data_IF_524188389610
#
_entry.id   IF_524188389610
#
_cell.length_a   1.000
_cell.length_b   1.000
_cell.length_c   1.000
_cell.angle_alpha   90.00
_cell.angle_beta   90.00
_cell.angle_gamma   90.00
#
_symmetry.space_group_name_H-M   'P 1'
#
loop_
_entity.id
_entity.type
_entity.pdbx_description
1 polymer ?
#
# COMPACT_ATOMS: atom_id res chain seq x y z
N UNK A 1 -15.04 -0.11 -14.59
CA UNK A 1 -14.66 0.97 -13.42
C UNK A 1 -16.61 0.63 -12.61
N UNK A 2 -17.42 -0.16 -13.51
CA UNK A 2 -18.71 -0.53 -12.54
C UNK A 2 -18.08 -1.72 -11.56
N UNK A 3 -17.63 -2.54 -12.05
CA UNK A 3 -17.54 -3.73 -11.59
C UNK A 3 -16.33 -3.87 -10.13
N UNK A 4 -15.40 -2.36 -10.40
CA UNK A 4 -14.07 -2.25 -9.38
C UNK A 4 -14.93 -1.00 -8.23
N UNK A 5 -16.08 0.09 -8.51
CA UNK A 5 -16.66 0.59 -8.10
C UNK A 5 -17.70 -0.18 -6.55
N UNK A 6 -18.52 -1.76 -7.64
CA UNK A 6 -18.99 -2.12 -6.62
C UNK A 6 -18.62 -3.21 -5.62
N UNK A 7 -16.65 -2.92 -6.23
CA UNK A 7 -15.96 -4.03 -5.16
C UNK A 7 -15.23 -2.80 -3.93
N UNK A 8 -15.04 -2.00 -4.34
CA UNK A 8 -13.85 -0.96 -3.62
C UNK A 8 -15.22 -0.14 -2.19
N UNK A 9 -16.25 0.19 -3.06
CA UNK A 9 -17.03 1.58 -2.17
C UNK A 9 -18.50 1.02 -2.06
N UNK A 10 -19.25 0.59 -1.15
CA UNK A 10 -20.68 0.34 -0.54
C UNK A 10 -21.16 -0.75 -1.27
N UNK A 11 -20.62 -1.33 -2.19
CA UNK A 11 -21.11 -2.78 -2.86
C UNK A 11 -21.26 -4.20 -1.51
N UNK A 12 -20.16 -4.03 -1.01
CA UNK A 12 -20.13 -5.62 -0.08
C UNK A 12 -20.64 -5.00 1.42
N UNK A 13 -21.30 -3.78 1.18
CA UNK A 13 -22.20 -3.85 2.53
C UNK A 13 -23.82 -4.04 2.49
N UNK A 14 -24.36 -4.17 1.12
CA UNK A 14 -25.40 -3.92 0.49
C UNK A 14 -26.33 -4.96 0.76
N UNK A 15 -25.70 -5.97 1.59
CA UNK A 15 -26.08 -7.24 2.11
C UNK A 15 -25.77 -7.90 3.33
N UNK A 16 -25.09 -6.22 4.29
CA UNK A 16 -24.71 -6.70 5.71
C UNK A 16 -26.07 -6.80 6.41
N UNK A 17 -26.50 -7.86 7.09
CA UNK A 17 -27.37 -7.81 8.05
C UNK A 17 -27.08 -7.21 8.89
N UNK A 18 -26.28 -7.22 9.94
CA UNK A 18 -26.37 -6.51 11.25
C UNK A 18 -26.44 -4.64 10.71
N UNK A 19 -25.99 -4.44 9.47
CA UNK A 19 -25.85 -2.92 9.26
C UNK A 19 -27.17 -2.48 8.82
N UNK A 20 -28.50 -3.55 8.35
CA UNK A 20 -29.86 -3.34 8.55
C UNK A 20 -30.20 -3.49 9.77
N UNK A 21 -30.18 -4.50 10.19
CA UNK A 21 -30.40 -4.51 11.81
C UNK A 21 -30.51 -3.46 13.00
N UNK A 22 -29.25 -2.72 12.25
CA UNK A 22 -28.50 -1.31 13.43
C UNK A 22 -29.68 0.10 12.57
N UNK A 23 -29.69 -0.38 11.31
CA UNK A 23 -30.92 0.89 11.12
C UNK A 23 -32.26 0.86 11.46
N UNK A 24 -32.66 -0.88 12.01
CA UNK A 24 -33.99 -1.06 12.29
C UNK A 24 -34.04 -0.81 13.99
N UNK A 25 -32.64 -0.86 14.66
CA UNK A 25 -32.70 -0.62 15.79
C UNK A 25 -32.67 1.07 15.92
N UNK A 26 -32.32 1.59 15.16
CA UNK A 26 -32.06 3.23 15.35
C UNK A 26 -33.47 4.09 14.95
N UNK A 27 -34.11 3.56 14.13
CA UNK A 27 -35.45 3.74 13.45
C UNK A 27 -36.21 3.54 14.70
N UNK A 28 -36.24 2.09 15.31
CA UNK A 28 -37.31 2.35 16.26
C UNK A 28 -37.51 3.28 17.62
N UNK A 29 -36.02 2.93 18.04
CA UNK A 29 -35.93 3.91 19.43
C UNK A 29 -35.98 5.39 18.67
N UNK A 30 -36.14 5.83 17.38
CA UNK A 30 -36.28 7.50 16.76
C UNK A 30 -38.12 7.51 17.51
N UNK A 31 -38.76 6.48 16.71
CA UNK A 31 -39.86 6.54 16.76
C UNK A 31 -40.69 6.26 17.83
N UNK A 32 -40.04 5.33 19.51
CA UNK A 32 -40.48 5.44 20.62
C UNK A 32 -40.12 6.73 21.02
N UNK A 33 -38.73 7.88 21.06
CA UNK A 33 -38.78 9.03 21.41
C UNK A 33 -39.48 9.88 21.14
N UNK A 34 -39.85 9.92 19.47
CA UNK A 34 -40.82 10.62 19.00
C UNK A 34 -42.51 10.29 20.01
N UNK A 35 -42.78 9.56 19.90
CA UNK A 35 -43.71 9.09 20.78
C UNK A 35 -44.21 9.56 22.53
N UNK A 36 -43.06 9.41 22.69
CA UNK A 36 -42.75 9.97 24.44
C UNK A 36 -43.09 11.58 23.93
N UNK A 37 -42.07 12.14 22.95
CA UNK A 37 -42.70 13.99 22.92
C UNK A 37 -43.49 13.90 22.77
N UNK A 38 -44.48 13.76 21.68
CA UNK A 38 -46.11 13.90 21.59
C UNK A 38 -46.94 13.71 23.15
N UNK A 39 -46.79 12.42 23.44
CA UNK A 39 -47.64 12.06 24.57
C UNK A 39 -46.95 13.19 26.08
N UNK A 40 -46.01 13.70 25.83
CA UNK A 40 -45.33 14.58 26.87
C UNK A 40 -46.07 16.08 26.40
N UNK A 41 -46.40 16.58 25.09
CA UNK A 41 -47.01 17.57 24.59
C UNK A 41 -48.45 17.65 24.86
N UNK A 42 -49.16 16.40 24.90
CA UNK A 42 -50.58 16.15 25.52
C UNK A 42 -51.16 16.37 26.37
N UNK A 43 -49.96 15.95 27.40
CA UNK A 43 -50.61 15.55 28.96
C UNK A 43 -49.99 17.49 29.86
N UNK A 44 -48.98 18.08 28.59
CA UNK A 44 -48.63 19.37 29.86
C UNK A 44 -49.65 20.94 29.39
N UNK A 45 -50.11 21.56 30.39
CA UNK A 45 -50.51 23.23 30.41
C UNK A 45 -49.68 23.51 29.63
N UNK A 46 -49.97 24.79 28.94
CA UNK A 46 -48.98 25.81 28.04
C UNK A 46 -48.16 26.24 28.53
N UNK A 47 -47.51 26.77 29.57
CA UNK A 47 -46.44 26.61 30.52
C UNK A 47 -45.29 25.54 30.39
N UNK A 48 -45.60 23.78 30.82
CA UNK A 48 -45.49 22.75 30.84
C UNK A 48 -45.15 22.84 29.19
N UNK A 49 -45.52 22.92 28.18
CA UNK A 49 -45.27 22.17 26.97
C UNK A 49 -44.43 23.61 26.39
N UNK A 50 -44.30 24.77 26.67
CA UNK A 50 -43.32 25.24 26.05
C UNK A 50 -41.99 24.91 26.65
N UNK A 51 -42.04 24.28 28.33
CA UNK A 51 -40.54 23.92 28.72
C UNK A 51 -40.47 22.53 27.94
N UNK A 52 -41.25 21.83 27.82
CA UNK A 52 -40.64 20.71 27.08
C UNK A 52 -40.34 21.06 25.63
N UNK A 53 -40.06 21.92 24.95
CA UNK A 53 -39.55 22.64 23.66
C UNK A 53 -38.59 23.22 23.95
N UNK A 54 -38.15 23.78 25.26
CA UNK A 54 -36.97 24.52 25.28
C UNK A 54 -36.17 23.01 25.65
N UNK A 55 -36.29 22.08 26.49
CA UNK A 55 -35.62 20.52 26.82
C UNK A 55 -35.00 20.28 25.43
N UNK A 56 -36.35 20.20 24.29
CA UNK A 56 -35.64 19.57 23.10
C UNK A 56 -35.04 19.89 22.11
N UNK A 57 -35.33 21.26 22.33
CA UNK A 57 -34.08 22.47 21.57
C UNK A 57 -32.84 22.32 22.04
N UNK A 58 -32.39 22.31 23.41
CA UNK A 58 -31.30 22.41 24.16
C UNK A 58 -30.39 20.72 23.86
N UNK A 59 -30.99 19.88 23.75
CA UNK A 59 -30.42 18.73 23.25
C UNK A 59 -30.50 18.52 22.03
N UNK A 60 -31.06 18.81 21.15
CA UNK A 60 -31.08 19.24 19.16
C UNK A 60 -29.51 20.03 19.53
N UNK A 61 -29.23 21.18 19.69
CA UNK A 61 -28.41 21.81 19.99
C UNK A 61 -26.82 21.26 20.92
N UNK A 62 -27.08 20.62 21.49
CA UNK A 62 -25.92 19.73 22.05
C UNK A 62 -25.49 18.86 21.09
N UNK A 63 -26.75 18.14 20.86
CA UNK A 63 -26.30 17.01 20.06
C UNK A 63 -25.61 17.45 18.40
N UNK A 64 -26.24 18.63 17.89
CA UNK A 64 -25.43 19.30 16.70
C UNK A 64 -24.00 19.81 17.24
N UNK A 65 -23.98 20.14 18.15
CA UNK A 65 -22.90 20.42 18.65
C UNK A 65 -21.33 19.36 18.79
N UNK A 66 -21.70 18.19 19.29
CA UNK A 66 -21.45 17.27 19.59
C UNK A 66 -20.85 16.81 18.11
N UNK A 67 -21.58 16.75 17.23
CA UNK A 67 -21.66 16.11 15.87
C UNK A 67 -20.49 17.16 15.24
N UNK A 68 -20.81 18.13 15.43
CA UNK A 68 -20.08 18.91 14.43
C UNK A 68 -18.20 18.97 15.13
N UNK A 69 -18.70 18.70 16.30
CA UNK A 69 -16.87 18.47 16.82
C UNK A 69 -16.32 17.34 16.56
N UNK A 70 -16.93 16.34 16.54
CA UNK A 70 -16.71 14.89 15.87
C UNK A 70 -16.39 14.61 14.32
N UNK A 71 -17.11 15.67 13.80
CA UNK A 71 -16.89 15.49 12.10
C UNK A 71 -15.75 16.59 11.77
N UNK A 72 -15.19 17.89 12.73
CA UNK A 72 -14.12 18.16 12.52
C UNK A 72 -12.77 17.48 12.80
N UNK A 73 -12.75 16.81 14.09
CA UNK A 73 -11.61 15.97 14.17
C UNK A 73 -11.39 15.09 13.24
N UNK A 74 -12.49 14.51 12.58
CA UNK A 74 -12.38 13.42 11.26
C UNK A 74 -11.88 14.25 10.13
N UNK A 75 -11.81 15.36 9.92
CA UNK A 75 -11.28 16.20 8.90
C UNK A 75 -9.90 16.35 8.97
N UNK A 76 -10.03 16.58 10.19
CA UNK A 76 -8.63 16.72 10.33
C UNK A 76 -7.94 15.50 10.60
N UNK A 77 -8.07 14.68 10.45
CA UNK A 77 -7.27 13.09 10.34
C UNK A 77 -7.29 12.83 9.02
N UNK A 78 -8.58 13.16 8.28
CA UNK A 78 -8.66 12.89 6.69
C UNK A 78 -7.43 13.38 6.51
N UNK A 79 -7.11 15.10 6.52
CA UNK A 79 -6.23 15.71 5.90
C UNK A 79 -5.12 15.10 6.20
N UNK A 80 -5.03 14.74 7.36
CA UNK A 80 -3.36 14.12 8.05
C UNK A 80 -3.07 12.83 7.28
N UNK A 81 -3.96 12.48 6.52
CA UNK A 81 -3.97 11.05 6.39
C UNK A 81 -3.58 10.78 5.27
N UNK A 82 -4.42 12.28 4.01
CA UNK A 82 -3.80 12.67 2.85
C UNK A 82 -2.64 13.15 2.56
N UNK A 83 -2.13 13.92 3.76
CA UNK A 83 -0.36 14.46 3.77
C UNK A 83 0.51 13.57 3.58
N UNK A 84 -0.08 12.64 4.61
CA UNK A 84 1.29 11.27 4.70
C UNK A 84 0.92 10.00 3.33
N UNK A 85 -0.16 10.17 2.97
CA UNK A 85 -0.45 9.64 1.72
C UNK A 85 0.77 9.84 0.66
N UNK A 86 0.71 11.24 0.18
CA UNK A 86 1.40 11.93 -0.55
C UNK A 86 3.25 11.88 -0.34
N UNK A 87 3.30 12.07 1.29
CA UNK A 87 4.35 12.07 1.52
C UNK A 87 5.69 10.66 0.95
N UNK A 88 4.47 9.67 1.44
CA UNK A 88 5.31 8.23 1.25
C UNK A 88 4.60 7.88 -0.44
N UNK A 89 4.03 8.52 -0.73
CA UNK A 89 4.15 8.68 -2.81
C UNK A 89 5.24 9.14 -3.51
N UNK A 90 5.87 10.07 -2.67
CA UNK A 90 6.64 10.98 -3.08
C UNK A 90 8.67 10.58 -2.83
N UNK A 91 8.56 9.49 -1.27
CA UNK A 91 9.14 8.90 -0.74
C UNK A 91 9.38 7.54 -1.45
N UNK A 92 8.59 6.98 -2.07
CA UNK A 92 8.51 6.02 -3.19
C UNK A 92 8.69 6.05 -4.02
N UNK A 93 8.48 7.14 -5.16
CA UNK A 93 8.98 7.87 -6.37
C UNK A 93 10.50 8.26 -6.12
N UNK A 94 11.04 8.39 -5.20
CA UNK A 94 12.50 9.02 -5.10
C UNK A 94 13.38 7.57 -4.71
N UNK A 95 13.15 6.76 -4.15
CA UNK A 95 13.98 5.57 -3.66
C UNK A 95 13.37 4.64 -5.39
N UNK A 96 13.05 4.71 -6.09
CA UNK A 96 12.47 3.70 -7.27
C UNK A 96 13.12 4.61 -8.29
N UNK A 97 13.51 6.14 -8.24
CA UNK A 97 14.18 7.10 -9.08
C UNK A 97 15.85 6.36 -8.76
N UNK A 98 16.63 6.15 -7.70
CA UNK A 98 17.53 6.01 -7.38
C UNK A 98 17.94 4.81 -7.61
N UNK A 99 17.09 3.66 -7.23
CA UNK A 99 17.55 2.34 -7.61
C UNK A 99 17.62 2.45 -9.25
N UNK A 100 16.89 2.44 -9.55
CA UNK A 100 16.91 2.93 -11.53
C UNK A 100 18.21 3.37 -11.59
N UNK A 101 18.46 4.25 -11.33
CA UNK A 101 20.13 4.83 -11.31
C UNK A 101 20.85 3.79 -10.75
N UNK A 102 20.94 3.12 -10.14
CA UNK A 102 21.78 2.21 -9.31
C UNK A 102 22.25 0.71 -10.29
N UNK A 103 20.82 0.70 -11.10
CA UNK A 103 20.90 -0.55 -12.08
C UNK A 103 21.57 -0.19 -13.37
N UNK A 104 21.25 1.40 -14.03
CA UNK A 104 21.59 1.29 -15.34
C UNK A 104 23.00 1.66 -14.65
N UNK A 105 23.69 2.63 -13.60
CA UNK A 105 25.57 2.50 -13.41
C UNK A 105 25.77 0.88 -13.41
N UNK A 106 25.25 -0.01 -13.00
CA UNK A 106 25.41 -1.73 -12.66
C UNK A 106 25.85 -2.35 -14.06
N UNK A 107 24.51 -1.86 -15.00
CA UNK A 107 24.72 -2.24 -16.51
C UNK A 107 25.58 -1.74 -17.22
N UNK A 108 26.07 -0.94 -16.87
CA UNK A 108 27.21 -0.06 -17.37
C UNK A 108 28.55 -0.66 -17.24
N UNK A 109 28.41 -0.57 -15.89
CA UNK A 109 30.09 -1.48 -15.37
C UNK A 109 30.01 -2.73 -15.80
N UNK A 110 28.73 -3.06 -15.50
CA UNK A 110 28.55 -5.00 -16.18
C UNK A 110 29.45 -5.11 -18.19
N UNK A 111 28.35 -3.73 -18.29
CA UNK A 111 28.91 -4.19 -20.36
C UNK A 111 30.44 -3.85 -20.22
N UNK A 112 31.17 -2.63 -19.17
CA UNK A 112 32.72 -2.55 -19.65
C UNK A 112 33.22 -3.87 -19.16
N UNK A 113 33.14 -4.12 -18.27
CA UNK A 113 33.39 -5.51 -18.04
C UNK A 113 33.72 -6.58 -19.08
N UNK A 114 32.32 -6.79 -19.68
CA UNK A 114 32.03 -7.83 -20.78
C UNK A 114 33.31 -7.47 -21.81
N UNK A 115 33.44 -5.90 -21.81
CA UNK A 115 33.81 -5.39 -23.34
C UNK A 115 35.41 -5.73 -22.90
N UNK A 116 36.08 -5.16 -21.75
CA UNK A 116 37.04 -5.82 -21.45
C UNK A 116 37.86 -7.37 -21.40
N UNK A 117 36.68 -8.17 -20.97
CA UNK A 117 36.82 -9.22 -21.06
C UNK A 117 37.26 -10.40 -22.48
N UNK A 118 36.40 -9.72 -23.23
CA UNK A 118 36.30 -10.00 -24.76
C UNK A 118 37.63 -10.04 -25.26
N UNK A 119 38.32 -8.32 -24.98
CA UNK A 119 39.85 -7.99 -25.67
C UNK A 119 40.54 -8.91 -25.14
N UNK A 120 40.72 -9.45 -23.43
CA UNK A 120 41.31 -9.90 -22.82
C UNK A 120 41.50 -11.77 -23.18
N UNK A 121 40.31 -12.08 -23.89
CA UNK A 121 40.00 -13.22 -23.73
C UNK A 121 41.04 -13.69 -25.45
N UNK A 122 41.39 -12.63 -26.04
CA UNK A 122 41.93 -12.87 -27.38
C UNK A 122 43.05 -13.11 -27.28
N UNK A 123 43.60 -12.68 -26.31
CA UNK A 123 45.38 -12.53 -25.88
C UNK A 123 45.69 -13.94 -24.93
N UNK A 124 44.46 -14.90 -24.17
CA UNK A 124 44.64 -15.98 -24.04
C UNK A 124 45.31 -17.23 -24.53
N UNK A 125 46.47 -17.98 -24.40
CA UNK A 125 46.88 -19.28 -25.07
C UNK A 125 45.70 -20.47 -25.12
N UNK A 126 45.87 -20.51 -27.06
CA UNK A 126 45.01 -21.46 -27.22
C UNK A 126 44.91 -22.88 -26.62
N UNK A 127 46.06 -23.18 -25.74
CA UNK A 127 46.10 -24.33 -25.15
C UNK A 127 45.70 -23.91 -24.03
N UNK A 128 44.58 -22.98 -23.54
CA UNK A 128 44.20 -22.97 -21.80
C UNK A 128 42.71 -23.05 -22.16
N UNK A 129 41.95 -23.80 -21.02
CA UNK A 129 40.77 -23.48 -21.22
C UNK A 129 39.76 -22.37 -20.93
N UNK A 130 40.48 -21.06 -20.44
CA UNK A 130 40.21 -19.91 -20.97
C UNK A 130 39.76 -19.44 -21.91
N UNK A 131 40.44 -20.20 -23.09
CA UNK A 131 40.00 -19.08 -24.46
C UNK A 131 38.53 -19.76 -24.53
N UNK A 132 38.26 -20.61 -23.80
CA UNK A 132 36.64 -20.58 -23.98
C UNK A 132 36.01 -20.06 -22.85
N UNK A 133 35.63 -18.81 -23.05
CA UNK A 133 34.81 -18.35 -21.90
C UNK A 133 33.42 -18.75 -21.41
N UNK A 134 32.51 -18.81 -22.72
CA UNK A 134 31.57 -19.52 -22.45
C UNK A 134 31.72 -20.98 -22.12
N UNK A 135 32.70 -21.66 -22.29
CA UNK A 135 32.44 -22.79 -21.46
C UNK A 135 32.97 -22.99 -19.95
N UNK A 136 33.91 -21.98 -19.57
CA UNK A 136 33.71 -21.65 -18.17
C UNK A 136 32.48 -21.20 -17.85
N UNK A 137 31.78 -20.27 -18.41
CA UNK A 137 30.43 -19.97 -17.58
C UNK A 137 29.42 -20.73 -17.22
N UNK A 138 29.20 -22.16 -18.61
CA UNK A 138 28.47 -22.87 -17.88
C UNK A 138 29.05 -24.00 -16.90
N UNK A 139 29.78 -24.10 -16.35
CA UNK A 139 30.68 -25.09 -15.81
C UNK A 139 31.08 -24.06 -14.06
N UNK A 140 30.51 -22.69 -14.40
CA UNK A 140 30.87 -21.98 -13.06
C UNK A 140 29.23 -22.19 -12.16
N UNK A 141 29.25 -22.24 -10.86
CA UNK A 141 28.16 -22.45 -10.02
C UNK A 141 28.02 -20.83 -9.08
N UNK A 142 26.76 -20.30 -8.70
CA UNK A 142 26.38 -19.58 -8.11
C UNK A 142 26.82 -20.32 -6.44
N UNK A 143 27.39 -19.99 -5.72
CA UNK A 143 27.51 -20.02 -4.01
C UNK A 143 26.76 -19.33 -3.07
N UNK A 144 25.38 -19.39 -2.76
CA UNK A 144 25.12 -18.60 -2.09
C UNK A 144 25.58 -18.60 -0.47
N UNK A 145 26.38 -19.53 0.12
CA UNK A 145 27.13 -19.30 1.29
C UNK A 145 28.38 -18.73 1.65
N UNK A 146 28.89 -18.73 -0.09
CA UNK A 146 30.48 -18.07 -0.12
C UNK A 146 29.79 -15.91 -0.55
N UNK A 147 28.77 -16.02 -1.12
CA UNK A 147 28.17 -14.87 -1.54
C UNK A 147 28.82 -14.36 -3.06
N UNK A 148 29.34 -15.91 -3.86
CA UNK A 148 30.37 -15.66 -5.03
C UNK A 148 30.19 -16.57 -6.31
N UNK A 149 30.84 -16.99 -7.27
CA UNK A 149 30.61 -17.81 -8.15
C UNK A 149 32.22 -18.67 -8.20
N UNK A 150 31.87 -19.96 -7.94
CA UNK A 150 32.70 -20.72 -7.76
C UNK A 150 33.23 -21.39 -9.53
N UNK A 151 34.57 -20.66 -9.78
CA UNK A 151 34.92 -20.42 -11.14
C UNK A 151 35.98 -21.59 -11.40
N UNK A 152 35.98 -22.41 -12.32
CA UNK A 152 37.10 -23.54 -12.55
C UNK A 152 38.63 -22.70 -13.21
N UNK A 153 39.58 -23.62 -12.44
CA UNK A 153 40.92 -22.83 -12.42
C UNK A 153 41.30 -23.13 -13.88
N UNK A 154 42.35 -22.56 -13.99
CA UNK A 154 43.04 -22.25 -15.38
C UNK A 154 43.94 -23.53 -15.60
N UNK A 155 43.51 -24.37 -16.48
CA UNK A 155 44.67 -25.24 -17.04
C UNK A 155 44.68 -25.64 -18.54
N UNK A 156 46.18 -25.62 -18.41
CA UNK A 156 46.36 -25.57 -19.78
C UNK A 156 46.97 -27.61 -20.39
N UNK A 157 45.90 -27.59 -21.46
CA UNK A 157 45.84 -28.68 -22.27
C UNK A 157 47.08 -29.01 -22.80
N UNK A 158 47.47 -30.11 -22.89
CA UNK A 158 48.79 -30.55 -23.44
C UNK A 158 48.38 -31.47 -25.09
N UNK A 159 47.76 -30.73 -25.82
CA UNK A 159 47.87 -32.12 -27.05
C UNK A 159 49.14 -32.19 -27.45
N UNK A 160 49.89 -33.28 -27.29
CA UNK A 160 50.88 -34.52 -28.11
C UNK A 160 49.96 -34.55 -29.17
N UNK A 161 50.21 -34.25 -30.54
CA UNK A 161 50.44 -34.88 -31.79
C UNK A 161 50.61 -36.45 -31.60
N UNK A 162 49.39 -37.51 -32.34
CA UNK A 162 49.68 -38.29 -32.97
C UNK A 162 51.08 -38.68 -33.41
#
# INVERSE_FOLDING_TARGET
>A
LQMLEQQVVGGEQAQNKDLKEKHKRRKKYADERRLQLLAALQEANEDSSERVLLNVYDSIQEEVRAKSKMLEKVQEKLQAAEIEIKDLQLEFGLEKMDYLSTIRRQERDLMLCQQLLDQVQSLVRRDCNYSNLEKIRRESVWDEESGSWKIPEPVIQKTHLP
#
